data_IF_199027964481
#
_entry.id   IF_199027964481
#
_cell.length_a   1.000
_cell.length_b   1.000
_cell.length_c   1.000
_cell.angle_alpha   90.00
_cell.angle_beta   90.00
_cell.angle_gamma   90.00
#
_symmetry.space_group_name_H-M   'P 1'
#
loop_
_entity.id
_entity.type
_entity.pdbx_description
1 polymer ?
#
# COMPACT_ATOMS: atom_id res chain seq x y z
N UNK A 1 1.22 -14.18 0.85
CA UNK A 1 1.70 -14.83 -0.49
C UNK A 1 3.43 -14.73 -0.16
N UNK A 2 3.70 -14.73 0.81
CA UNK A 2 4.91 -15.08 1.55
C UNK A 2 5.24 -16.91 2.07
N UNK A 3 6.17 -17.31 1.35
CA UNK A 3 6.67 -18.19 1.82
C UNK A 3 8.15 -17.94 2.17
N UNK A 4 8.28 -18.58 3.65
CA UNK A 4 9.51 -18.12 4.18
C UNK A 4 10.02 -19.36 5.08
N UNK A 5 11.44 -19.72 5.30
CA UNK A 5 11.93 -20.86 5.57
C UNK A 5 13.08 -20.77 6.76
N UNK A 6 13.41 -20.56 8.00
CA UNK A 6 14.74 -20.55 8.40
C UNK A 6 16.03 -21.36 7.64
N UNK A 7 16.84 -20.39 7.63
CA UNK A 7 18.09 -20.48 7.36
C UNK A 7 19.44 -20.75 7.59
N UNK A 8 19.62 -21.11 9.18
CA UNK A 8 20.40 -20.76 9.97
C UNK A 8 20.50 -19.32 10.22
N UNK A 9 21.37 -19.56 11.76
CA UNK A 9 21.31 -18.14 12.57
C UNK A 9 20.33 -16.92 12.43
N UNK A 10 20.31 -15.88 11.83
CA UNK A 10 19.50 -14.60 11.39
C UNK A 10 19.08 -14.94 10.06
N UNK A 11 19.26 -15.87 9.56
CA UNK A 11 19.14 -15.85 8.03
C UNK A 11 17.72 -16.65 7.34
N UNK A 12 16.66 -16.01 6.89
CA UNK A 12 15.84 -16.72 6.05
C UNK A 12 15.60 -16.94 4.71
N UNK A 13 15.19 -17.83 4.20
CA UNK A 13 15.02 -18.24 2.50
C UNK A 13 13.47 -17.44 2.52
N UNK A 14 13.32 -16.57 1.29
CA UNK A 14 11.98 -16.46 0.68
C UNK A 14 12.00 -17.82 -0.49
N UNK A 15 10.85 -18.55 -0.15
CA UNK A 15 10.30 -19.85 -1.24
C UNK A 15 9.37 -18.77 -2.16
N UNK A 16 8.40 -17.89 -1.64
CA UNK A 16 7.29 -17.78 -2.69
C UNK A 16 7.24 -16.25 -2.09
N UNK A 17 7.13 -15.29 -3.02
CA UNK A 17 6.61 -13.80 -2.59
C UNK A 17 5.34 -13.47 -3.61
N UNK A 18 4.83 -12.56 -2.59
CA UNK A 18 3.25 -11.59 -3.67
C UNK A 18 4.10 -11.29 -4.45
N UNK A 19 3.48 -10.82 -5.80
CA UNK A 19 3.12 -10.06 -7.30
C UNK A 19 2.75 -9.14 -6.95
N UNK A 20 2.16 -8.03 -6.16
CA UNK A 20 1.00 -6.93 -6.07
C UNK A 20 0.89 -6.12 -7.30
N UNK A 21 2.92 -5.81 -8.12
CA UNK A 21 2.71 -4.65 -9.45
C UNK A 21 4.09 -4.95 -9.78
N UNK A 22 4.23 -4.48 -11.33
CA UNK A 22 5.34 -5.11 -11.53
C UNK A 22 6.58 -4.80 -11.50
N UNK A 23 6.75 -3.32 -10.19
CA UNK A 23 8.21 -2.79 -9.73
C UNK A 23 8.66 -3.15 -8.15
N UNK A 24 7.55 -4.17 -7.84
CA UNK A 24 7.56 -4.71 -6.55
C UNK A 24 8.38 -5.59 -5.90
N UNK A 25 9.25 -4.82 -5.08
CA UNK A 25 10.71 -5.66 -4.77
C UNK A 25 10.06 -6.77 -3.17
N UNK A 26 10.53 -7.56 -3.58
CA UNK A 26 9.72 -8.46 -2.27
C UNK A 26 11.01 -8.16 -1.14
N UNK A 27 12.36 -8.79 -1.12
CA UNK A 27 13.13 -8.36 -0.32
C UNK A 27 13.46 -7.16 0.32
N UNK A 28 13.03 -6.07 -0.17
CA UNK A 28 13.25 -4.65 0.87
C UNK A 28 11.80 -4.85 1.39
N UNK A 29 10.44 -5.05 1.01
CA UNK A 29 9.01 -5.08 1.43
C UNK A 29 8.82 -6.02 2.72
N UNK A 30 9.74 -6.80 2.25
CA UNK A 30 9.51 -7.91 3.92
C UNK A 30 10.43 -7.39 5.19
N UNK A 31 12.24 -7.28 4.37
CA UNK A 31 12.80 -6.22 5.63
C UNK A 31 11.91 -4.84 6.14
N UNK A 32 11.69 -4.51 5.12
CA UNK A 32 10.64 -3.34 6.00
C UNK A 32 9.18 -4.40 7.10
N UNK A 33 9.07 -4.54 6.63
CA UNK A 33 7.84 -5.12 7.49
C UNK A 33 8.29 -6.07 8.63
N UNK A 34 9.52 -6.50 8.33
CA UNK A 34 9.95 -7.08 9.92
C UNK A 34 10.67 -6.47 10.93
N UNK A 35 10.89 -5.10 10.20
CA UNK A 35 11.26 -4.02 11.13
C UNK A 35 10.32 -3.33 11.70
N UNK A 36 8.73 -3.30 10.88
CA UNK A 36 7.60 -2.04 11.52
C UNK A 36 7.36 -3.48 12.33
N UNK A 37 6.93 -4.74 12.06
CA UNK A 37 6.50 -5.95 13.65
C UNK A 37 7.72 -5.67 14.58
N UNK A 38 8.86 -5.68 14.49
CA UNK A 38 9.58 -5.44 15.52
C UNK A 38 9.93 -4.07 16.14
N UNK A 39 9.01 -2.92 15.73
CA UNK A 39 9.15 -1.37 16.32
C UNK A 39 7.82 -1.22 17.03
N UNK A 40 6.87 -2.34 16.76
CA UNK A 40 5.19 -2.43 17.34
C UNK A 40 4.48 -1.68 16.28
N UNK A 41 5.01 -1.24 15.07
CA UNK A 41 3.83 -0.30 14.11
C UNK A 41 2.76 -1.20 13.72
N UNK A 42 1.61 -0.23 13.53
CA UNK A 42 0.49 -0.86 13.57
C UNK A 42 -0.53 -1.90 14.61
N UNK A 43 -0.18 -1.71 15.99
CA UNK A 43 -0.11 -2.30 16.96
C UNK A 43 -1.87 -1.63 17.19
N UNK A 44 -2.56 -1.04 16.76
CA UNK A 44 -3.32 -0.59 17.33
C UNK A 44 -4.46 -1.43 16.57
N UNK A 45 -4.08 -2.51 15.45
CA UNK A 45 -5.38 -3.20 15.12
C UNK A 45 -5.34 -4.84 15.72
N UNK A 46 -6.91 -4.72 15.17
CA UNK A 46 -7.46 -5.82 16.25
C UNK A 46 -6.82 -7.09 16.30
N UNK A 47 -6.41 -7.53 15.04
CA UNK A 47 -5.52 -8.83 15.48
C UNK A 47 -4.11 -8.89 14.09
N UNK A 48 -3.68 -10.17 14.52
CA UNK A 48 -2.31 -10.51 13.73
C UNK A 48 -2.28 -10.31 12.13
N UNK A 49 -3.88 -10.82 11.74
CA UNK A 49 -4.15 -10.83 10.00
C UNK A 49 -4.12 -9.67 9.70
N UNK A 50 -4.66 -8.73 10.18
CA UNK A 50 -5.04 -7.28 9.94
C UNK A 50 -4.07 -6.28 9.89
N UNK A 51 -2.96 -6.91 11.06
CA UNK A 51 -1.94 -5.57 11.36
C UNK A 51 -0.69 -5.94 10.55
N UNK A 52 -0.77 -7.62 10.20
CA UNK A 52 0.05 -7.80 8.44
C UNK A 52 -0.29 -7.46 7.48
N UNK A 53 -1.78 -7.47 7.36
CA UNK A 53 -2.28 -6.94 5.56
C UNK A 53 -2.29 -5.13 5.93
N UNK A 54 -2.59 -4.37 6.97
CA UNK A 54 -1.93 -3.40 6.48
C UNK A 54 0.06 -2.84 6.61
N UNK A 55 0.55 -3.67 7.24
CA UNK A 55 1.49 -3.51 7.19
C UNK A 55 2.52 -3.81 5.74
N UNK A 56 1.82 -4.89 5.29
CA UNK A 56 2.01 -5.38 3.87
C UNK A 56 1.78 -4.28 2.92
N UNK A 57 0.56 -3.40 2.98
CA UNK A 57 -0.59 -2.71 2.06
C UNK A 57 0.44 -1.26 2.28
N UNK A 58 0.99 -0.80 3.27
CA UNK A 58 1.73 0.07 3.31
C UNK A 58 3.55 0.02 2.55
N UNK A 59 4.09 -1.38 2.66
CA UNK A 59 5.30 -1.39 1.92
C UNK A 59 5.30 -1.69 0.85
N UNK A 60 3.94 -2.54 0.23
CA UNK A 60 4.17 -2.81 -0.95
C UNK A 60 3.49 -2.12 -1.69
N UNK A 61 2.91 -1.00 -1.17
CA UNK A 61 2.59 -0.18 -1.95
C UNK A 61 3.59 0.81 -2.92
N UNK A 62 2.80 1.00 -4.22
CA UNK A 62 3.34 2.18 -5.32
C UNK A 62 3.62 3.52 -4.38
N UNK A 63 5.14 4.09 -4.56
CA UNK A 63 5.45 5.09 -3.98
C UNK A 63 5.15 6.87 -4.56
N UNK A 64 4.86 7.66 -3.74
CA UNK A 64 4.80 8.89 -4.36
C UNK A 64 5.92 9.12 -4.99
N UNK A 65 5.81 9.81 -6.45
CA UNK A 65 7.08 10.08 -7.16
C UNK A 65 7.70 8.82 -8.31
N UNK A 66 7.35 7.42 -7.68
CA UNK A 66 7.46 6.38 -8.76
C UNK A 66 6.32 6.46 -10.38
N UNK A 67 7.00 6.82 -11.43
CA UNK A 67 6.85 6.70 -12.77
C UNK A 67 5.68 5.27 -13.09
N UNK A 68 4.59 5.68 -13.23
CA UNK A 68 3.60 4.98 -13.84
C UNK A 68 3.50 4.86 -15.67
N UNK A 69 3.90 4.21 -16.53
CA UNK A 69 2.69 4.34 -17.70
C UNK A 69 1.17 4.44 -17.71
N UNK A 70 0.64 4.41 -18.35
CA UNK A 70 -0.98 4.62 -18.91
C UNK A 70 -1.60 3.45 -18.44
N UNK A 71 -1.07 2.18 -18.79
CA UNK A 71 -1.63 1.29 -18.41
C UNK A 71 -1.83 0.65 -16.64
N UNK A 72 -0.48 1.26 -15.99
CA UNK A 72 -0.25 0.90 -15.03
C UNK A 72 -1.47 1.90 -13.81
N UNK A 73 -1.33 2.58 -14.43
CA UNK A 73 -2.21 3.92 -13.88
C UNK A 73 -4.00 3.66 -14.25
N UNK A 74 -4.69 3.34 -14.94
CA UNK A 74 -5.78 2.69 -14.75
C UNK A 74 -5.90 1.55 -14.37
N UNK A 75 -4.84 0.76 -14.40
CA UNK A 75 -4.88 -0.75 -13.66
C UNK A 75 -5.11 -0.13 -11.91
N UNK A 76 -4.20 0.60 -11.60
CA UNK A 76 -4.61 0.88 -9.74
C UNK A 76 -5.81 1.78 -9.73
N UNK A 77 -6.55 2.74 -10.26
CA UNK A 77 -7.60 3.17 -10.00
C UNK A 77 -8.49 2.00 -10.43
N UNK A 78 -8.31 1.26 -11.21
CA UNK A 78 -9.42 -0.15 -11.47
C UNK A 78 -9.80 -0.92 -10.03
N UNK A 79 -8.63 -1.19 -9.35
CA UNK A 79 -8.10 -1.44 -8.40
C UNK A 79 -8.80 -0.80 -6.99
N UNK A 80 -8.31 0.33 -7.05
CA UNK A 80 -9.32 1.03 -5.99
C UNK A 80 -10.42 1.14 -5.94
N UNK A 81 -11.03 1.02 -7.09
CA UNK A 81 -13.12 1.38 -6.92
C UNK A 81 -13.40 -0.03 -7.09
N UNK A 82 -12.97 -1.22 -7.17
CA UNK A 82 -13.31 -2.91 -6.20
C UNK A 82 -12.86 -2.63 -5.22
N UNK A 83 -12.04 -2.03 -4.51
CA UNK A 83 -12.15 -2.11 -2.76
C UNK A 83 -13.08 -1.85 -2.08
N UNK A 84 -13.70 -2.54 -0.88
CA UNK A 84 -14.59 -2.62 -0.23
C UNK A 84 -15.05 -0.66 0.49
N UNK A 85 -13.31 -0.33 0.53
CA UNK A 85 -13.49 1.15 1.74
C UNK A 85 -12.57 1.68 0.37
N UNK A 86 -12.53 2.01 -0.76
CA UNK A 86 -11.75 3.27 -1.50
C UNK A 86 -11.65 4.52 -1.22
N UNK A 87 -12.32 5.61 -0.59
CA UNK A 87 -11.98 6.71 -0.24
C UNK A 87 -10.85 6.72 0.54
N UNK A 88 -10.27 5.50 1.33
CA UNK A 88 -9.36 5.61 2.68
C UNK A 88 -8.56 4.71 1.90
N UNK A 89 -7.42 4.92 2.99
CA UNK A 89 -5.75 4.13 2.93
C UNK A 89 -5.55 3.10 4.24
N UNK A 90 -4.74 2.54 4.56
CA UNK A 90 -4.61 2.09 6.02
C UNK A 90 -3.97 3.34 7.05
N UNK A 91 -3.90 4.41 6.61
CA UNK A 91 -3.69 5.21 7.63
C UNK A 91 -4.79 6.09 8.03
N UNK A 92 -5.96 5.97 7.11
CA UNK A 92 -7.68 6.59 7.00
C UNK A 92 -7.56 7.78 6.55
N UNK A 93 -6.49 8.04 5.70
CA UNK A 93 -6.02 9.29 4.96
C UNK A 93 -7.02 8.87 3.46
N UNK A 94 -7.77 10.23 2.89
CA UNK A 94 -8.42 10.15 1.46
C UNK A 94 -7.82 9.98 0.66
N UNK A 95 -7.93 8.51 -0.38
CA UNK A 95 -7.63 8.51 -1.59
C UNK A 95 -8.32 9.00 -2.69
N UNK A 96 -9.53 9.93 -1.90
CA UNK A 96 -10.04 10.53 -3.22
C UNK A 96 -10.66 11.62 -2.91
N UNK A 97 -10.80 12.93 -3.59
CA UNK A 97 -11.20 14.23 -3.48
C UNK A 97 -12.04 14.79 -4.14
N UNK A 98 -13.17 15.29 -3.73
CA UNK A 98 -13.97 15.13 -4.75
C UNK A 98 -13.82 16.78 -4.64
N UNK A 99 -13.86 17.38 -6.02
CA UNK A 99 -13.79 19.03 -6.58
C UNK A 99 -14.58 19.66 -7.16
N UNK A 100 -16.38 19.78 -6.81
CA UNK A 100 -17.34 20.26 -8.05
C UNK A 100 -16.77 21.71 -8.82
N UNK A 101 -17.14 21.93 -9.57
CA UNK A 101 -16.83 22.14 -10.57
C UNK A 101 -17.01 23.98 -9.80
N UNK A 102 -18.44 24.03 -9.42
CA UNK A 102 -18.90 25.75 -8.42
C UNK A 102 -17.64 25.90 -7.76
N UNK A 103 -16.69 24.87 -6.93
CA UNK A 103 -15.67 25.42 -5.80
C UNK A 103 -14.61 25.95 -6.84
N UNK A 104 -14.43 25.38 -7.95
CA UNK A 104 -13.16 25.33 -8.54
C UNK A 104 -13.46 26.79 -9.05
N UNK A 105 -14.59 27.32 -9.75
CA UNK A 105 -14.88 28.28 -10.13
C UNK A 105 -14.86 29.49 -9.39
N UNK A 106 -15.32 29.38 -8.26
CA UNK A 106 -15.10 30.30 -6.46
C UNK A 106 -13.79 30.69 -6.65
N UNK A 107 -12.98 29.46 -6.59
CA UNK A 107 -11.34 29.53 -6.04
C UNK A 107 -10.66 30.19 -6.87
N UNK A 108 -11.00 30.16 -8.16
CA UNK A 108 -11.10 31.38 -9.79
C UNK A 108 -11.11 32.67 -9.15
N UNK A 109 -12.12 32.89 -8.83
CA UNK A 109 -12.67 34.53 -8.62
C UNK A 109 -14.04 34.19 -9.87
N UNK A 110 -14.28 33.30 -10.81
CA UNK A 110 -15.04 33.54 -11.71
C UNK A 110 -16.48 33.14 -11.25
N UNK A 111 -16.94 33.53 -9.93
CA UNK A 111 -17.97 33.07 -9.40
C UNK A 111 -18.25 33.98 -8.30
#
# INVERSE_FOLDING_TARGET
GFEVEPFGGRTVALHAVPAPHPRFDAERCFREMVSDFARGRFGGWANRFERFAATFACRAAVKAGEPLDERERRELLTRLFTCALPPHDVHGRSTIVQLPREELERRFGRR
#
